data_IF_458447064727
#
_entry.id   IF_458447064727
#
_cell.length_a   1.000
_cell.length_b   1.000
_cell.length_c   1.000
_cell.angle_alpha   90.00
_cell.angle_beta   90.00
_cell.angle_gamma   90.00
#
_symmetry.space_group_name_H-M   'P 1'
#
loop_
_entity.id
_entity.type
_entity.pdbx_description
1 polymer ?
#
# COMPACT_ATOMS: atom_id res chain seq x y z
N UNK A 1 17.53 -2.87 -34.78
CA UNK A 1 16.22 -3.15 -34.76
C UNK A 1 16.82 -3.38 -33.24
N UNK A 2 16.25 -2.75 -31.74
CA UNK A 2 17.01 -2.78 -30.60
C UNK A 2 16.60 -3.92 -29.50
N UNK A 3 17.22 -4.43 -28.67
CA UNK A 3 16.12 -5.55 -27.99
C UNK A 3 14.89 -4.97 -27.06
N UNK A 4 14.83 -3.60 -26.96
CA UNK A 4 13.77 -2.41 -26.51
C UNK A 4 12.20 -3.04 -26.96
N UNK A 5 12.69 -2.97 -28.25
CA UNK A 5 11.38 -3.31 -29.70
C UNK A 5 10.74 -4.72 -29.80
N UNK A 6 11.24 -5.68 -29.04
CA UNK A 6 11.14 -7.27 -28.88
C UNK A 6 10.41 -7.11 -27.37
N UNK A 7 10.93 -6.80 -26.12
CA UNK A 7 10.14 -6.92 -24.91
C UNK A 7 8.56 -6.45 -25.15
N UNK A 8 9.32 -4.86 -25.61
CA UNK A 8 7.57 -4.50 -26.04
C UNK A 8 6.42 -5.10 -26.67
N UNK A 9 6.68 -6.16 -27.60
CA UNK A 9 5.68 -7.01 -28.29
C UNK A 9 5.76 -7.61 -27.56
N UNK A 10 6.54 -8.75 -26.42
CA UNK A 10 5.92 -10.05 -26.16
C UNK A 10 5.34 -9.03 -24.80
N UNK A 11 5.34 -8.13 -24.24
CA UNK A 11 4.38 -7.71 -23.16
C UNK A 11 3.17 -7.35 -24.03
N UNK A 12 3.38 -6.77 -25.19
CA UNK A 12 1.59 -6.28 -25.61
C UNK A 12 1.19 -7.41 -25.87
N UNK A 13 1.59 -8.38 -26.49
CA UNK A 13 1.24 -10.06 -26.85
C UNK A 13 0.82 -10.77 -25.40
N UNK A 14 1.05 -10.56 -24.38
CA UNK A 14 0.84 -11.38 -23.27
C UNK A 14 -0.47 -10.99 -22.47
N UNK A 15 -1.14 -9.36 -22.67
CA UNK A 15 -2.18 -8.44 -22.20
C UNK A 15 -2.78 -7.88 -23.16
N UNK A 16 -3.05 -8.50 -24.07
CA UNK A 16 -3.75 -7.91 -25.84
C UNK A 16 -5.38 -8.66 -24.94
N UNK A 17 -5.63 -8.94 -24.05
CA UNK A 17 -7.03 -9.53 -24.40
C UNK A 17 -8.14 -8.53 -22.92
N UNK A 18 -7.54 -7.43 -22.68
CA UNK A 18 -8.75 -7.09 -21.59
C UNK A 18 -8.86 -5.46 -21.76
N UNK A 19 -8.49 -4.79 -22.89
CA UNK A 19 -8.85 -3.46 -23.02
C UNK A 19 -10.25 -2.88 -23.32
N UNK A 20 -11.16 -2.77 -22.49
CA UNK A 20 -12.34 -1.55 -23.10
C UNK A 20 -11.60 0.03 -22.57
N UNK A 21 -10.44 0.62 -23.40
CA UNK A 21 -10.68 1.95 -22.42
C UNK A 21 -11.83 3.09 -22.96
N UNK A 22 -12.09 3.68 -21.78
CA UNK A 22 -12.52 5.00 -22.15
C UNK A 22 -12.18 5.97 -21.49
N UNK A 23 -11.72 6.90 -22.63
CA UNK A 23 -10.91 7.78 -22.32
C UNK A 23 -11.65 9.28 -21.88
N UNK A 24 -11.51 10.30 -20.70
CA UNK A 24 -11.70 11.63 -20.85
C UNK A 24 -10.77 12.32 -19.78
N UNK A 25 -9.76 13.12 -20.26
CA UNK A 25 -9.15 13.64 -19.33
C UNK A 25 -9.74 14.96 -18.84
N UNK A 26 -9.83 16.39 -17.76
CA UNK A 26 -10.14 17.11 -17.48
C UNK A 26 -9.02 17.97 -16.21
N UNK A 27 -8.05 18.71 -16.37
CA UNK A 27 -6.47 19.31 -16.00
C UNK A 27 -7.00 19.48 -14.43
N UNK A 28 -6.13 18.93 -13.26
CA UNK A 28 -5.99 19.34 -12.04
C UNK A 28 -5.19 20.51 -12.04
N UNK A 29 -5.95 21.87 -11.20
CA UNK A 29 -5.55 22.39 -10.61
C UNK A 29 -4.70 22.21 -9.11
N UNK A 30 -3.43 22.35 -9.07
CA UNK A 30 -3.14 22.55 -7.97
C UNK A 30 -3.12 23.72 -7.29
N UNK A 31 -3.71 23.93 -5.62
CA UNK A 31 -3.25 25.13 -4.75
C UNK A 31 -3.31 24.34 -3.67
N UNK A 32 -1.92 24.66 -2.95
CA UNK A 32 -1.37 24.23 -1.56
C UNK A 32 -1.21 25.74 -1.10
N UNK A 33 -1.44 25.49 0.40
CA UNK A 33 -1.39 26.20 1.58
C UNK A 33 -2.78 26.66 1.61
N UNK A 34 -3.55 26.40 3.30
CA UNK A 34 -4.25 26.91 3.86
C UNK A 34 -3.67 27.89 4.52
N UNK A 35 -3.93 29.38 5.15
CA UNK A 35 -3.87 30.21 5.97
C UNK A 35 -5.29 30.45 5.87
N UNK A 36 -6.08 30.78 6.95
CA UNK A 36 -7.45 31.27 6.93
C UNK A 36 -6.56 32.68 8.06
N UNK A 37 -7.22 33.88 7.90
CA UNK A 37 -8.11 34.70 8.25
C UNK A 37 -8.67 35.96 7.17
N UNK A 38 -10.03 36.16 7.69
CA UNK A 38 -10.74 37.19 7.54
C UNK A 38 -10.10 38.50 6.45
N UNK A 39 -11.40 38.58 5.76
CA UNK A 39 -12.52 39.53 4.94
C UNK A 39 -11.59 40.21 4.01
N UNK A 40 -12.86 40.12 2.75
CA UNK A 40 -12.93 41.20 1.58
C UNK A 40 -12.71 41.33 0.43
N UNK A 41 -13.45 41.40 -0.40
CA UNK A 41 -13.07 41.95 -1.64
C UNK A 41 -13.53 40.86 -3.05
N UNK A 42 -15.15 41.18 -3.43
CA UNK A 42 -16.06 40.85 -4.65
C UNK A 42 -14.87 41.17 -5.63
N UNK A 43 -14.93 40.22 -7.03
CA UNK A 43 -14.89 40.06 -8.23
C UNK A 43 -14.65 39.08 -9.00
N UNK A 44 -15.52 37.69 -8.99
CA UNK A 44 -15.38 37.07 -9.97
C UNK A 44 -16.89 36.53 -10.31
N UNK A 45 -17.47 37.41 -10.95
CA UNK A 45 -18.67 36.87 -11.57
C UNK A 45 -18.96 36.89 -12.93
N UNK A 46 -18.26 36.50 -13.93
CA UNK A 46 -18.56 36.25 -14.93
C UNK A 46 -18.21 35.53 -16.15
N UNK A 47 -17.28 34.17 -14.68
CA UNK A 47 -16.61 32.94 -15.73
C UNK A 47 -17.82 31.73 -14.74
N UNK A 48 -18.90 32.12 -13.87
CA UNK A 48 -19.73 30.90 -13.00
C UNK A 48 -21.16 30.64 -14.37
N UNK A 49 -20.98 31.43 -15.20
CA UNK A 49 -22.62 31.43 -15.74
C UNK A 49 -22.46 30.63 -16.88
N UNK A 50 -21.09 30.00 -17.31
CA UNK A 50 -21.58 29.36 -18.42
C UNK A 50 -21.03 28.07 -17.87
N UNK A 51 -20.31 27.67 -16.45
CA UNK A 51 -20.10 26.40 -15.73
C UNK A 51 -21.66 25.80 -15.46
N UNK A 52 -22.29 26.53 -15.12
CA UNK A 52 -23.58 26.49 -14.59
C UNK A 52 -24.72 26.14 -15.43
N UNK A 53 -24.52 26.24 -16.87
CA UNK A 53 -25.91 25.67 -17.89
C UNK A 53 -25.57 24.21 -18.25
N UNK A 54 -24.62 23.82 -17.79
CA UNK A 54 -23.88 22.01 -18.37
C UNK A 54 -24.39 21.52 -17.25
N UNK A 55 -24.43 21.76 -16.13
CA UNK A 55 -24.77 21.36 -14.54
C UNK A 55 -26.00 21.06 -14.50
N UNK A 56 -27.03 21.40 -14.75
CA UNK A 56 -28.73 21.83 -14.87
C UNK A 56 -29.50 20.13 -15.21
N UNK A 57 -28.78 18.97 -15.42
CA UNK A 57 -29.14 17.83 -16.09
C UNK A 57 -28.86 16.79 -15.30
N UNK A 58 -28.79 16.20 -14.19
CA UNK A 58 -28.75 15.27 -13.53
C UNK A 58 -28.41 15.76 -11.87
N UNK A 59 -28.71 16.56 -11.36
CA UNK A 59 -29.00 17.12 -9.95
C UNK A 59 -30.15 15.95 -8.92
N UNK A 60 -30.06 14.63 -8.72
CA UNK A 60 -30.27 13.68 -7.93
C UNK A 60 -30.78 14.36 -6.54
N UNK A 61 -31.95 14.91 -6.83
CA UNK A 61 -32.67 15.59 -5.01
C UNK A 61 -32.29 14.36 -3.90
N UNK A 62 -31.33 14.58 -3.38
CA UNK A 62 -31.04 13.68 -1.94
C UNK A 62 -32.01 13.81 -0.58
N UNK A 63 -33.16 13.15 -0.58
CA UNK A 63 -33.56 13.48 0.33
C UNK A 63 -33.02 13.72 2.03
N UNK A 64 -33.55 14.75 2.70
CA UNK A 64 -32.99 15.11 4.20
C UNK A 64 -32.27 13.42 4.56
N UNK A 65 -33.37 12.40 4.51
CA UNK A 65 -32.97 11.16 4.98
C UNK A 65 -31.57 10.39 4.38
N UNK A 66 -31.32 10.56 3.01
CA UNK A 66 -30.69 10.32 2.68
C UNK A 66 -28.99 11.06 3.14
N UNK A 67 -29.11 12.31 2.95
CA UNK A 67 -27.90 12.68 4.26
C UNK A 67 -27.78 12.51 5.16
N UNK A 68 -28.66 12.27 6.00
CA UNK A 68 -28.57 11.95 7.37
C UNK A 68 -27.57 10.68 7.34
N UNK A 69 -28.55 9.32 6.61
CA UNK A 69 -27.78 8.52 6.56
C UNK A 69 -26.20 8.66 5.93
N UNK A 70 -25.63 9.38 4.96
CA UNK A 70 -24.43 9.49 4.56
C UNK A 70 -23.59 10.09 5.73
N UNK A 71 -24.45 11.21 6.64
CA UNK A 71 -23.64 12.09 7.38
C UNK A 71 -22.91 10.50 8.36
N UNK A 72 -23.87 9.68 8.90
CA UNK A 72 -23.88 8.65 9.86
C UNK A 72 -22.82 7.79 9.66
N UNK A 73 -22.59 7.34 8.03
CA UNK A 73 -21.32 6.06 7.62
C UNK A 73 -20.07 7.44 7.42
N UNK A 74 -20.08 8.68 7.45
CA UNK A 74 -18.57 9.65 7.37
C UNK A 74 -18.39 9.65 9.24
N UNK A 75 -19.37 9.71 9.81
CA UNK A 75 -19.32 9.53 10.93
C UNK A 75 -18.69 8.21 11.72
N UNK A 76 -19.04 7.25 11.58
CA UNK A 76 -18.50 5.98 11.37
C UNK A 76 -17.02 5.45 10.97
N UNK A 77 -16.53 6.29 10.22
CA UNK A 77 -15.44 5.97 8.80
C UNK A 77 -15.83 5.51 7.73
N UNK A 78 -15.66 5.30 6.90
CA UNK A 78 -16.03 5.15 5.14
C UNK A 78 -14.89 5.28 4.67
N UNK A 79 -14.26 4.02 3.57
CA UNK A 79 -13.56 3.56 3.10
C UNK A 79 -14.08 4.51 0.97
N UNK A 80 -13.57 5.18 0.59
CA UNK A 80 -13.90 5.71 -0.53
C UNK A 80 -13.18 4.92 -1.58
N UNK A 81 -11.90 4.22 -1.20
CA UNK A 81 -11.71 3.20 -2.74
C UNK A 81 -12.44 1.90 -2.15
N UNK A 82 -12.66 1.08 -2.87
CA UNK A 82 -13.38 0.18 -3.05
C UNK A 82 -12.29 -0.64 -3.05
N UNK A 83 -12.37 -2.07 -2.13
CA UNK A 83 -11.37 -2.96 -2.16
C UNK A 83 -11.54 -4.37 -3.60
N UNK A 84 -11.39 -4.26 -4.84
CA UNK A 84 -11.40 -5.63 -4.90
C UNK A 84 -11.01 -6.89 -4.69
N UNK A 85 -11.77 -8.00 -4.85
CA UNK A 85 -11.52 -9.21 -4.31
C UNK A 85 -11.47 -9.90 -5.37
N UNK A 86 -9.81 -10.61 -5.56
CA UNK A 86 -9.66 -11.89 -6.19
C UNK A 86 -9.48 -13.32 -6.20
N UNK A 87 -10.19 -13.88 -6.98
CA UNK A 87 -9.38 -15.56 -6.44
C UNK A 87 -8.07 -15.76 -6.88
N UNK A 88 -8.38 -17.42 -6.33
CA UNK A 88 -6.75 -17.75 -6.12
C UNK A 88 -6.58 -17.92 -7.80
N UNK A 89 -7.26 -18.31 -8.77
CA UNK A 89 -7.17 -18.57 -9.72
C UNK A 89 -7.11 -17.16 -11.16
N UNK A 90 -7.48 -16.18 -10.35
CA UNK A 90 -7.01 -14.62 -10.91
C UNK A 90 -5.55 -14.25 -10.63
N UNK A 91 -5.18 -14.49 -9.14
CA UNK A 91 -3.91 -14.16 -8.83
C UNK A 91 -2.99 -14.80 -9.61
N UNK A 92 -3.32 -16.09 -9.81
CA UNK A 92 -2.55 -17.68 -10.55
C UNK A 92 -2.48 -16.86 -12.15
N UNK A 93 -3.22 -16.54 -12.16
CA UNK A 93 -3.01 -15.97 -13.93
C UNK A 93 -1.92 -14.47 -13.82
N UNK A 94 -1.92 -13.44 -13.19
CA UNK A 94 -1.72 -12.30 -12.81
C UNK A 94 -0.12 -13.00 -12.59
N UNK A 95 0.14 -13.30 -11.40
CA UNK A 95 1.44 -14.09 -11.40
C UNK A 95 2.31 -14.31 -12.49
N UNK A 96 1.69 -15.46 -13.19
CA UNK A 96 2.07 -16.35 -14.59
C UNK A 96 2.80 -15.14 -15.74
N UNK A 97 1.46 -13.62 -15.77
CA UNK A 97 2.25 -12.56 -16.79
C UNK A 97 3.11 -11.58 -16.44
N UNK A 98 3.99 -11.92 -15.18
CA UNK A 98 4.90 -11.00 -14.29
C UNK A 98 5.96 -12.30 -14.56
N UNK A 99 6.26 -13.21 -14.66
CA UNK A 99 6.90 -14.39 -14.27
C UNK A 99 8.11 -13.93 -15.51
N UNK A 100 9.31 -13.64 -14.71
CA UNK A 100 10.48 -13.45 -15.57
C UNK A 100 10.88 -11.88 -15.74
N UNK A 101 9.58 -11.19 -15.50
CA UNK A 101 10.25 -9.77 -16.04
C UNK A 101 10.93 -9.28 -14.90
N UNK A 102 11.53 -8.27 -15.51
CA UNK A 102 12.33 -7.19 -14.44
C UNK A 102 11.46 -5.53 -14.15
N UNK A 103 11.34 -5.47 -13.18
CA UNK A 103 10.86 -4.21 -12.46
C UNK A 103 11.17 -2.97 -13.70
N UNK A 104 12.30 -2.89 -14.92
CA UNK A 104 12.54 -1.82 -15.86
C UNK A 104 11.47 -2.61 -17.04
N UNK A 105 11.37 -3.83 -17.06
CA UNK A 105 10.62 -4.13 -18.40
C UNK A 105 9.48 -3.53 -17.80
N UNK A 106 8.22 -3.54 -17.07
CA UNK A 106 7.28 -3.33 -16.15
C UNK A 106 7.06 -1.97 -16.28
N UNK A 107 7.89 -1.02 -16.04
CA UNK A 107 8.33 0.25 -15.90
C UNK A 107 8.60 0.84 -17.68
N UNK A 108 8.75 0.16 -18.36
CA UNK A 108 8.98 0.87 -19.38
C UNK A 108 7.70 0.69 -19.99
N UNK A 109 6.76 -0.57 -20.49
CA UNK A 109 5.28 -0.16 -20.49
C UNK A 109 4.54 0.19 -19.91
N UNK A 110 4.65 0.17 -18.25
CA UNK A 110 3.76 1.52 -17.81
C UNK A 110 4.04 3.00 -18.57
N UNK A 111 5.22 3.26 -18.84
CA UNK A 111 5.26 4.22 -19.45
C UNK A 111 4.44 4.66 -21.09
N UNK A 112 5.01 3.59 -21.51
CA UNK A 112 3.97 3.29 -22.84
C UNK A 112 2.25 3.41 -23.11
N UNK A 113 2.06 3.18 -21.90
CA UNK A 113 0.51 3.56 -21.47
C UNK A 113 -0.12 4.27 -20.67
N UNK A 114 1.11 5.17 -20.67
CA UNK A 114 0.96 6.64 -19.75
C UNK A 114 0.73 6.41 -18.23
N UNK A 115 1.53 5.60 -17.35
CA UNK A 115 1.28 5.25 -16.21
C UNK A 115 2.93 5.93 -15.72
N UNK A 116 3.53 6.78 -16.30
CA UNK A 116 4.75 7.18 -15.86
C UNK A 116 4.70 7.49 -14.23
N UNK A 117 5.58 7.17 -13.55
CA UNK A 117 6.09 7.36 -11.90
C UNK A 117 4.75 6.95 -11.13
N UNK A 118 3.82 6.39 -11.86
CA UNK A 118 2.29 5.69 -10.80
C UNK A 118 2.84 4.75 -10.35
N UNK A 119 3.50 3.81 -10.06
CA UNK A 119 3.72 2.13 -9.73
C UNK A 119 4.78 2.10 -9.29
N UNK A 120 6.01 3.26 -9.07
CA UNK A 120 7.01 2.96 -8.70
C UNK A 120 7.27 3.94 -7.36
N UNK A 121 7.68 2.92 -6.47
CA UNK A 121 8.32 3.28 -4.84
C UNK A 121 9.28 4.01 -5.05
N UNK A 122 9.35 5.04 -3.90
CA UNK A 122 10.43 5.94 -3.57
C UNK A 122 11.67 4.73 -3.03
N UNK A 123 12.84 5.39 -4.19
CA UNK A 123 13.89 4.89 -4.25
C UNK A 123 14.98 3.65 -2.86
N UNK A 124 14.68 5.00 -1.71
CA UNK A 124 15.04 4.59 -0.29
C UNK A 124 14.57 2.92 0.20
N UNK A 125 13.17 2.63 -0.67
CA UNK A 125 13.05 1.14 -0.23
C UNK A 125 14.14 0.66 -1.29
N UNK A 126 14.71 -0.31 -0.02
CA UNK A 126 15.62 -1.29 -1.17
C UNK A 126 15.37 -2.97 -0.25
N UNK A 127 16.43 -3.89 -1.18
CA UNK A 127 16.54 -4.72 -0.64
C UNK A 127 17.28 -4.64 0.44
N UNK A 128 17.10 -5.97 1.83
CA UNK A 128 17.58 -5.91 3.07
C UNK A 128 19.09 -6.98 2.75
N UNK A 129 18.84 -7.74 1.38
CA UNK A 129 20.15 -8.87 0.96
C UNK A 129 19.91 -8.65 -0.39
N UNK A 130 21.52 -8.79 -1.50
CA UNK A 130 21.31 -8.94 -2.94
C UNK A 130 22.03 -10.20 -3.10
N UNK A 131 21.31 -11.00 -4.08
CA UNK A 131 21.51 -12.15 -4.72
C UNK A 131 21.87 -11.81 -6.19
N UNK A 132 23.15 -11.15 -5.95
CA UNK A 132 23.13 -10.77 -7.76
C UNK A 132 23.82 -11.76 -9.48
N UNK A 133 23.84 -12.90 -8.62
CA UNK A 133 24.14 -14.06 -9.47
C UNK A 133 22.45 -14.90 -9.81
N UNK A 134 22.25 -15.37 -8.90
CA UNK A 134 20.33 -15.89 -9.03
C UNK A 134 19.37 -14.67 -8.96
N UNK A 135 19.64 -13.55 -8.59
CA UNK A 135 18.21 -12.49 -8.45
C UNK A 135 17.41 -13.05 -7.53
N UNK A 136 17.61 -13.73 -6.73
CA UNK A 136 16.94 -14.57 -5.39
C UNK A 136 15.80 -13.39 -4.60
N UNK A 137 16.83 -12.19 -4.39
CA UNK A 137 15.76 -11.04 -3.49
C UNK A 137 14.78 -10.77 -4.53
N UNK A 138 14.66 -10.97 -5.91
CA UNK A 138 13.73 -9.43 -6.51
C UNK A 138 12.35 -11.20 -6.34
N UNK A 139 11.32 -10.58 -6.32
CA UNK A 139 10.01 -11.37 -6.70
C UNK A 139 8.61 -10.46 -7.34
N UNK A 140 7.74 -11.65 -7.52
CA UNK A 140 6.39 -10.96 -8.53
C UNK A 140 5.24 -11.66 -7.00
N UNK A 141 4.41 -10.38 -6.98
CA UNK A 141 3.13 -11.47 -5.97
C UNK A 141 1.88 -10.58 -6.09
N UNK A 142 1.08 -10.68 -4.96
CA UNK A 142 -0.62 -10.06 -4.87
C UNK A 142 0.13 -9.31 -3.16
N UNK A 143 -0.68 -8.11 -3.67
CA UNK A 143 -0.25 -7.13 -2.03
C UNK A 143 -1.36 -7.89 -1.11
N UNK A 144 -1.36 -7.78 0.15
CA UNK A 144 -1.90 -8.05 0.87
C UNK A 144 -1.52 -6.52 1.83
N UNK A 145 -2.42 -5.73 1.84
CA UNK A 145 -1.82 -4.39 2.37
C UNK A 145 -2.45 -4.70 4.02
N UNK A 146 -1.33 -4.12 4.37
CA UNK A 146 -1.71 -4.07 6.55
C UNK A 146 -1.18 -2.28 6.92
N UNK A 147 -2.07 -1.19 7.58
CA UNK A 147 -1.92 -0.24 8.00
C UNK A 147 -1.46 -0.43 9.33
N UNK A 148 -0.46 0.09 10.41
CA UNK A 148 -0.25 -0.05 10.94
C UNK A 148 0.37 1.68 11.77
N UNK A 149 -0.67 2.33 12.66
CA UNK A 149 -0.49 3.16 13.45
C UNK A 149 0.41 3.65 14.69
N UNK A 150 0.75 4.64 14.68
CA UNK A 150 1.36 5.57 16.24
C UNK A 150 0.15 5.09 17.15
N UNK A 151 0.67 4.27 18.73
CA UNK A 151 -0.31 4.41 19.53
C UNK A 151 -0.56 5.72 20.22
N UNK A 152 -1.78 6.16 20.77
CA UNK A 152 -1.65 6.96 22.30
C UNK A 152 -1.90 6.90 23.11
N UNK A 153 -1.98 5.01 23.87
CA UNK A 153 -1.92 4.49 24.99
C UNK A 153 -0.84 5.00 25.91
N UNK A 154 -1.16 5.28 27.27
CA UNK A 154 -0.27 5.28 28.37
C UNK A 154 0.30 3.60 28.28
N UNK A 155 1.58 3.34 28.39
CA UNK A 155 2.41 2.65 28.60
C UNK A 155 2.90 2.21 29.90
N UNK A 156 2.58 1.35 30.77
CA UNK A 156 3.32 0.58 31.88
C UNK A 156 4.93 0.87 32.05
N UNK A 157 5.39 1.00 32.96
CA UNK A 157 6.78 1.56 33.84
C UNK A 157 7.46 0.90 34.63
N UNK A 158 8.61 0.58 34.71
CA UNK A 158 9.17 -0.38 35.61
C UNK A 158 8.37 -1.89 35.74
N UNK A 159 8.03 -2.38 34.68
CA UNK A 159 7.73 -3.96 34.97
C UNK A 159 8.93 -4.81 35.32
N UNK A 160 8.62 -6.12 36.08
CA UNK A 160 9.43 -7.26 36.02
C UNK A 160 9.48 -7.51 34.90
N UNK A 161 10.61 -8.58 34.44
CA UNK A 161 10.36 -8.96 33.65
C UNK A 161 9.25 -10.08 32.85
N UNK A 162 8.69 -10.74 33.90
CA UNK A 162 7.71 -11.80 33.77
C UNK A 162 6.60 -11.09 32.96
N UNK A 163 6.17 -9.95 34.06
CA UNK A 163 4.94 -8.86 33.48
C UNK A 163 5.04 -8.12 32.25
N UNK A 164 6.61 -8.11 32.05
CA UNK A 164 6.94 -7.39 30.99
C UNK A 164 6.93 -8.27 29.26
N UNK A 165 7.12 -9.79 29.27
CA UNK A 165 6.40 -10.77 28.60
C UNK A 165 5.16 -10.75 28.14
N UNK A 166 4.49 -10.87 29.41
CA UNK A 166 3.07 -10.76 29.61
C UNK A 166 2.21 -9.39 28.99
N UNK A 167 2.67 -8.27 29.36
CA UNK A 167 2.50 -6.80 28.45
C UNK A 167 2.55 -7.27 27.07
N UNK A 168 3.58 -7.74 26.91
CA UNK A 168 4.20 -8.08 25.34
C UNK A 168 2.95 -8.95 24.63
N UNK A 169 2.88 -9.78 25.08
CA UNK A 169 2.28 -10.93 24.56
C UNK A 169 0.34 -10.50 25.11
N UNK A 170 0.27 -9.86 25.49
CA UNK A 170 -1.68 -9.39 25.44
C UNK A 170 -1.62 -8.32 24.25
N UNK A 171 -0.25 -7.28 23.82
CA UNK A 171 -0.01 -7.05 22.85
C UNK A 171 -0.50 -7.32 21.45
N UNK A 172 0.65 -8.55 21.67
CA UNK A 172 0.96 -9.12 19.95
C UNK A 172 -1.09 -9.63 20.05
N UNK A 173 -1.72 -10.15 21.08
CA UNK A 173 -2.63 -11.53 21.04
C UNK A 173 -4.22 -10.11 20.85
N UNK A 174 -4.03 -9.03 21.23
CA UNK A 174 -5.64 -8.46 21.33
C UNK A 174 -5.00 -6.93 20.73
N UNK A 175 -4.26 -6.09 20.98
CA UNK A 175 -4.28 -4.85 20.89
C UNK A 175 -3.82 -4.22 19.25
N UNK A 176 -2.24 -5.15 18.84
CA UNK A 176 -1.74 -5.38 17.68
C UNK A 176 -1.81 -6.44 17.27
N UNK A 177 -2.59 -7.36 16.96
CA UNK A 177 -2.53 -8.83 15.75
C UNK A 177 -2.27 -8.54 14.76
N UNK A 178 -1.42 -9.46 13.81
CA UNK A 178 -1.85 -9.84 12.70
C UNK A 178 -2.97 -10.01 11.82
N UNK A 179 -3.80 -9.61 11.73
CA UNK A 179 -4.90 -10.33 11.76
C UNK A 179 -4.94 -10.64 10.04
N UNK A 180 -3.68 -10.08 9.00
CA UNK A 180 -4.10 -10.62 7.58
C UNK A 180 -3.48 -11.89 7.14
N UNK A 181 -2.73 -12.65 8.85
CA UNK A 181 -1.75 -13.66 8.18
C UNK A 181 -2.64 -15.08 7.78
N UNK A 182 -4.27 -15.29 8.43
CA UNK A 182 -5.36 -16.11 7.65
C UNK A 182 -5.25 -15.45 6.25
N UNK A 183 -5.19 -14.35 5.39
CA UNK A 183 -5.23 -14.25 4.03
C UNK A 183 -4.12 -14.52 3.09
N UNK A 184 -3.25 -14.70 3.57
CA UNK A 184 -2.21 -15.61 2.77
C UNK A 184 -1.78 -16.09 2.46
N UNK A 185 -1.36 -16.74 1.14
CA UNK A 185 -1.70 -17.86 0.55
C UNK A 185 -0.64 -17.57 -0.97
N UNK A 186 -0.25 -18.66 -1.47
CA UNK A 186 1.16 -18.87 -2.57
C UNK A 186 0.98 -17.91 -3.27
N UNK A 187 2.19 -16.85 -3.77
CA UNK A 187 2.70 -15.97 -4.09
C UNK A 187 2.37 -14.06 -3.63
N UNK A 188 1.35 -14.47 -2.23
CA UNK A 188 1.11 -13.19 -1.53
C UNK A 188 2.25 -12.29 -1.24
N UNK A 189 2.26 -10.87 -1.29
CA UNK A 189 3.21 -9.95 -0.69
C UNK A 189 2.91 -9.27 0.45
N UNK A 190 3.26 -9.21 1.70
CA UNK A 190 3.18 -8.18 2.56
C UNK A 190 3.41 -6.98 2.36
N UNK A 191 2.67 -6.32 1.90
CA UNK A 191 2.71 -4.93 2.09
C UNK A 191 2.51 -3.91 3.19
N UNK A 192 2.92 -3.59 3.83
CA UNK A 192 3.44 -2.91 5.04
C UNK A 192 3.48 -1.37 5.23
N UNK A 193 2.37 -0.44 5.39
CA UNK A 193 2.44 0.99 5.57
C UNK A 193 2.26 0.99 7.13
N UNK A 194 3.31 1.39 7.98
CA UNK A 194 3.89 1.60 9.35
C UNK A 194 3.23 2.66 9.91
N UNK A 195 3.91 2.93 11.19
CA UNK A 195 3.94 3.97 11.93
C UNK A 195 5.52 4.63 11.95
N UNK A 196 5.56 5.79 10.19
CA UNK A 196 6.86 6.01 9.69
C UNK A 196 7.32 7.36 10.79
N UNK A 197 8.25 7.02 10.93
CA UNK A 197 9.46 7.86 11.95
C UNK A 197 9.45 7.35 13.73
N UNK A 198 8.76 6.30 13.49
CA UNK A 198 8.65 5.25 14.72
C UNK A 198 9.83 4.02 14.59
N UNK A 199 10.79 4.30 15.79
CA UNK A 199 11.70 3.08 15.18
C UNK A 199 10.95 1.62 15.74
N UNK A 200 10.76 1.41 14.92
CA UNK A 200 9.27 -0.39 15.16
C UNK A 200 10.33 -1.06 13.94
N UNK A 201 10.18 -2.29 14.78
CA UNK A 201 10.25 -3.41 13.41
C UNK A 201 9.15 -3.90 13.57
N UNK A 202 7.75 -3.99 13.24
CA UNK A 202 6.80 -5.14 12.91
C UNK A 202 7.46 -6.10 11.96
N UNK A 203 8.22 -5.79 11.26
CA UNK A 203 8.56 -7.18 10.74
C UNK A 203 10.43 -7.51 11.14
N UNK A 204 10.33 -8.91 11.22
CA UNK A 204 11.31 -9.35 12.30
C UNK A 204 11.43 -10.86 11.77
N UNK A 205 12.67 -11.72 12.06
CA UNK A 205 13.10 -13.10 11.53
C UNK A 205 11.71 -14.28 12.15
N UNK A 206 10.82 -14.15 13.22
CA UNK A 206 9.94 -14.88 13.43
C UNK A 206 8.60 -15.24 13.03
N UNK A 207 7.89 -13.33 12.37
CA UNK A 207 6.49 -13.43 11.70
C UNK A 207 7.17 -13.41 10.45
N UNK A 208 8.10 -13.04 9.72
CA UNK A 208 8.88 -13.30 8.25
C UNK A 208 8.60 -14.27 7.56
N UNK A 209 9.53 -15.32 8.37
CA UNK A 209 9.30 -17.01 8.34
C UNK A 209 8.10 -17.61 8.64
N UNK A 210 6.96 -17.43 9.32
CA UNK A 210 5.82 -17.92 9.52
C UNK A 210 4.92 -17.01 8.42
N UNK A 211 5.16 -16.17 8.27
CA UNK A 211 4.41 -15.97 6.53
C UNK A 211 5.10 -16.32 5.56
N UNK A 212 6.44 -16.80 5.28
CA UNK A 212 7.01 -17.36 4.14
C UNK A 212 6.63 -18.54 4.23
N UNK A 213 5.90 -19.44 5.34
CA UNK A 213 5.58 -20.68 5.66
C UNK A 213 4.22 -20.86 4.96
N UNK A 214 3.60 -19.55 5.04
CA UNK A 214 1.75 -20.01 4.40
C UNK A 214 1.73 -19.95 2.72
N UNK A 215 3.02 -19.01 1.99
CA UNK A 215 3.21 -18.83 0.98
C UNK A 215 3.36 -17.05 0.92
N UNK A 216 3.53 -16.44 1.52
CA UNK A 216 4.40 -15.25 1.57
C UNK A 216 5.76 -15.11 0.18
N UNK A 217 5.51 -14.32 -0.38
CA UNK A 217 7.01 -14.11 -1.39
C UNK A 217 7.87 -13.59 -0.98
N UNK A 218 7.31 -12.34 -0.57
CA UNK A 218 7.94 -10.90 -0.22
C UNK A 218 7.69 -9.87 0.59
N UNK A 219 8.47 -9.24 1.26
CA UNK A 219 7.28 -7.99 2.38
C UNK A 219 7.45 -6.66 1.96
N UNK A 220 7.00 -6.09 1.64
CA UNK A 220 7.53 -3.98 1.31
C UNK A 220 7.11 -3.06 2.54
N UNK A 221 7.86 -2.47 2.84
CA UNK A 221 7.35 -1.70 3.86
C UNK A 221 8.25 0.16 3.24
N UNK A 222 7.99 0.80 3.66
CA UNK A 222 8.46 2.24 3.99
C UNK A 222 9.28 2.80 5.01
N UNK A 223 8.82 1.69 6.19
CA UNK A 223 9.39 2.16 7.18
C UNK A 223 10.40 0.86 7.76
N UNK A 224 10.83 0.74 8.95
CA UNK A 224 12.06 -0.37 9.55
C UNK A 224 11.89 -1.78 9.63
N UNK A 225 12.90 -2.57 10.03
CA UNK A 225 12.37 -3.82 10.24
C UNK A 225 14.01 -4.31 11.11
N UNK A 226 13.47 -5.69 11.65
CA UNK A 226 14.69 -6.37 12.31
C UNK A 226 15.38 -7.61 12.12
N UNK A 227 16.21 -8.08 12.37
CA UNK A 227 16.81 -9.55 12.31
C UNK A 227 16.91 -9.48 10.86
N UNK A 228 17.89 -8.57 10.29
CA UNK A 228 18.39 -8.72 9.30
C UNK A 228 19.27 -9.54 8.47
N UNK A 229 19.90 -9.83 9.39
CA UNK A 229 21.04 -11.23 9.46
C UNK A 229 20.02 -12.53 9.25
N UNK A 230 19.31 -12.00 9.89
CA UNK A 230 18.51 -13.67 9.95
C UNK A 230 17.64 -14.49 8.59
N UNK A 231 17.07 -12.99 8.08
CA UNK A 231 16.29 -12.89 7.28
C UNK A 231 17.31 -12.99 5.56
N UNK A 232 18.76 -12.13 5.78
CA UNK A 232 19.74 -12.69 4.93
C UNK A 232 19.84 -13.96 4.91
N UNK A 233 20.23 -14.85 5.39
CA UNK A 233 20.21 -15.97 5.31
C UNK A 233 19.42 -17.07 5.39
N UNK A 234 17.81 -16.34 5.73
CA UNK A 234 16.95 -17.60 4.94
C UNK A 234 16.50 -16.69 3.67
N UNK A 235 17.25 -16.23 3.10
CA UNK A 235 16.56 -15.96 2.13
C UNK A 235 15.39 -15.26 1.44
N UNK A 236 14.78 -14.46 2.48
CA UNK A 236 13.72 -13.90 2.74
C UNK A 236 13.21 -12.37 1.74
N UNK A 237 13.04 -12.28 0.54
CA UNK A 237 12.93 -10.79 -0.06
C UNK A 237 11.97 -9.90 1.16
N UNK A 238 12.78 -8.83 1.58
CA UNK A 238 12.57 -7.90 2.42
C UNK A 238 12.65 -6.39 1.55
N UNK A 239 11.97 -5.58 1.23
CA UNK A 239 12.41 -4.54 0.81
C UNK A 239 11.41 -3.61 1.65
N UNK A 240 12.48 -2.38 2.18
CA UNK A 240 12.33 -1.36 3.25
C UNK A 240 13.12 -0.51 3.54
N UNK A 241 13.31 0.65 3.98
CA UNK A 241 13.99 1.82 4.12
C UNK A 241 15.34 1.80 4.77
N UNK A 242 15.01 1.02 6.02
CA UNK A 242 15.60 0.61 6.72
C UNK A 242 16.17 0.01 8.20
N UNK A 243 17.55 -0.30 8.95
CA UNK A 243 16.81 -1.40 9.94
C UNK A 243 16.46 -0.50 11.21
N UNK A 244 15.45 -1.32 12.15
CA UNK A 244 14.92 -0.70 13.01
C UNK A 244 15.50 -1.76 14.12
N UNK A 245 15.17 -0.83 15.70
CA UNK A 245 15.31 -1.45 16.98
C UNK A 245 14.48 -1.89 17.57
N UNK A 246 13.24 -1.22 17.79
CA UNK A 246 12.32 -1.41 18.40
C UNK A 246 11.36 -2.64 18.17
N UNK A 247 10.63 -3.43 19.07
CA UNK A 247 9.51 -4.38 19.07
C UNK A 247 8.49 -3.58 18.78
N UNK A 248 7.19 -4.21 18.12
CA UNK A 248 5.96 -3.48 18.32
C UNK A 248 5.21 -3.44 19.50
N UNK A 249 5.35 -4.06 20.69
CA UNK A 249 5.00 -3.50 21.87
C UNK A 249 4.90 -2.22 22.04
N UNK A 250 4.23 -1.47 22.60
CA UNK A 250 4.50 0.00 23.03
C UNK A 250 4.76 1.23 21.71
N UNK A 251 4.91 0.60 20.45
CA UNK A 251 5.13 1.49 19.43
C UNK A 251 3.66 1.60 18.60
N UNK A 252 3.28 0.76 18.03
CA UNK A 252 2.25 0.39 16.61
C UNK A 252 0.98 -0.54 17.13
N UNK A 253 -0.32 0.08 16.91
CA UNK A 253 -1.35 -0.27 16.41
C UNK A 253 -2.03 -0.85 14.80
N UNK A 254 -2.56 -2.34 14.76
CA UNK A 254 -2.62 -2.24 13.65
C UNK A 254 -3.95 -1.88 13.54
N UNK A 255 -4.50 -1.06 12.42
CA UNK A 255 -5.25 -0.07 12.06
C UNK A 255 -6.30 -0.33 10.92
N UNK A 256 -5.37 -1.12 10.01
CA UNK A 256 -6.50 -1.99 8.83
C UNK A 256 -5.52 -2.69 8.27
N UNK A 257 -6.84 -3.70 7.29
CA UNK A 257 -6.01 -4.74 6.49
C UNK A 257 -6.84 -4.78 5.21
N UNK A 258 -6.05 -5.01 3.75
CA UNK A 258 -6.62 -4.72 2.62
C UNK A 258 -8.15 -3.32 2.65
N UNK A 259 -7.02 -2.26 3.05
CA UNK A 259 -7.25 -1.58 2.94
C UNK A 259 -6.16 -0.60 1.74
N UNK A 260 -6.19 0.09 0.52
CA UNK A 260 -5.90 0.82 0.06
C UNK A 260 -4.61 1.81 1.21
N UNK A 261 -3.53 1.44 0.67
CA UNK A 261 -2.43 2.34 1.80
C UNK A 261 -1.37 2.79 0.44
N UNK A 262 -0.61 4.07 1.13
CA UNK A 262 0.36 4.53 0.53
C UNK A 262 1.84 3.80 1.11
N UNK A 263 2.32 3.38 0.70
CA UNK A 263 3.83 3.30 0.86
C UNK A 263 5.16 3.25 -0.17
N UNK A 264 5.96 3.97 0.46
CA UNK A 264 7.23 4.66 -0.56
C UNK A 264 6.40 5.48 -1.93
N UNK A 265 6.01 6.84 -1.08
CA UNK A 265 5.06 7.50 -2.33
C UNK A 265 3.98 7.03 -3.38
N UNK A 266 3.71 5.40 -2.67
CA UNK A 266 2.40 4.61 -4.11
C UNK A 266 1.20 4.70 -3.53
N UNK A 267 -0.07 5.01 -4.32
CA UNK A 267 -0.82 4.01 -3.94
C UNK A 267 -0.82 2.47 -4.21
N UNK A 268 -1.15 1.51 -2.91
CA UNK A 268 -0.69 0.31 -3.15
C UNK A 268 -2.65 -0.19 -2.77
N UNK A 269 -2.77 -1.05 -3.98
CA UNK A 269 -4.06 -1.60 -3.82
C UNK A 269 -4.14 -2.89 -3.33
N UNK A 270 -4.78 -3.77 -2.59
CA UNK A 270 -4.76 -5.07 -2.41
C UNK A 270 -5.82 -5.67 -3.41
#
# INVERSE_FOLDING_TARGET
>A
MTYRHWVCKAFRQRFQGSNKMVTKRTPAIVLVNVIIWGLVGSTISAAQDKIAEQTGKGAQSTTAADQQVAEIELRSGKNFITTKVYSAEEDAAALKLFEGLRVADVCDALDQIGLRNVCVMNPEIHPAWKDPVNLSHRFVGVAITVRYVPHNLVLPSALSPDDFDRWCGEWYSKLSPEPFVPLIRPGSVVVIDDANGVDVGSIGSNNIMSWKKRGCVAVVTDATARDLDEIALERIPLYFRGPGRGIRPGRNLVESVNRPVEVGGVLVRP
#
